data_IF_471129146538
#
_entry.id   IF_471129146538
#
_cell.length_a   1.000
_cell.length_b   1.000
_cell.length_c   1.000
_cell.angle_alpha   90.00
_cell.angle_beta   90.00
_cell.angle_gamma   90.00
#
_symmetry.space_group_name_H-M   'P 1'
#
loop_
_entity.id
_entity.type
_entity.pdbx_description
1 polymer ?
#
# COMPACT_ATOMS: atom_id res chain seq x y z
N UNK A 1 16.49 22.20 -15.80
CA UNK A 1 14.90 21.59 -15.51
C UNK A 1 15.23 20.02 -15.64
N UNK A 2 15.52 19.32 -16.51
CA UNK A 2 15.34 17.96 -16.60
C UNK A 2 15.53 17.05 -15.25
N UNK A 3 16.75 17.86 -14.94
CA UNK A 3 17.95 16.92 -13.84
C UNK A 3 16.89 17.17 -12.31
N UNK A 4 15.84 18.05 -12.26
CA UNK A 4 14.87 18.46 -10.94
C UNK A 4 13.88 17.42 -11.39
N UNK A 5 13.53 17.07 -12.72
CA UNK A 5 12.16 16.36 -12.62
C UNK A 5 12.54 14.96 -12.56
N UNK A 6 13.92 14.45 -12.88
CA UNK A 6 14.40 13.16 -12.59
C UNK A 6 14.68 12.91 -11.40
N UNK A 7 14.97 14.16 -10.86
CA UNK A 7 15.64 13.55 -9.22
C UNK A 7 14.50 13.73 -8.51
N UNK A 8 13.42 14.89 -8.82
CA UNK A 8 11.67 14.15 -8.06
C UNK A 8 11.12 13.02 -8.43
N UNK A 9 10.96 12.50 -9.25
CA UNK A 9 10.53 11.01 -9.75
C UNK A 9 11.15 9.71 -9.16
N UNK A 10 12.64 10.23 -8.90
CA UNK A 10 13.28 8.94 -8.27
C UNK A 10 12.92 9.44 -6.82
N UNK A 11 12.49 10.46 -6.30
CA UNK A 11 12.43 10.62 -4.98
C UNK A 11 11.04 10.45 -4.00
N UNK A 12 10.03 10.46 -5.77
CA UNK A 12 8.72 10.34 -5.55
C UNK A 12 8.05 8.66 -5.20
N UNK A 13 9.11 8.36 -6.44
CA UNK A 13 9.36 6.73 -6.78
C UNK A 13 9.49 5.80 -5.92
N UNK A 14 10.60 5.91 -4.98
CA UNK A 14 11.43 5.61 -3.64
C UNK A 14 10.30 5.59 -2.42
N UNK A 15 10.18 6.63 -2.04
CA UNK A 15 8.83 7.17 -1.22
C UNK A 15 7.49 6.19 -1.32
N UNK A 16 6.87 5.92 -2.69
CA UNK A 16 5.64 5.22 -2.95
C UNK A 16 6.01 3.43 -2.55
N UNK A 17 7.60 3.26 -2.99
CA UNK A 17 8.37 1.90 -3.19
C UNK A 17 8.06 1.20 -1.87
N UNK A 18 9.36 2.70 -0.77
CA UNK A 18 8.77 2.07 0.89
C UNK A 18 7.75 2.04 1.33
N UNK A 19 6.97 2.80 1.50
CA UNK A 19 5.68 3.07 1.52
C UNK A 19 4.72 1.30 1.41
N UNK A 20 5.09 0.74 -0.08
CA UNK A 20 4.02 -0.26 -0.68
C UNK A 20 4.79 -1.22 -0.12
N UNK A 21 6.24 -1.32 0.31
CA UNK A 21 6.60 -2.75 0.53
C UNK A 21 7.02 -2.52 2.05
N UNK A 22 6.61 -1.70 2.72
CA UNK A 22 6.52 -1.39 4.14
C UNK A 22 8.10 -1.84 4.63
N UNK A 23 9.08 -1.19 3.81
CA UNK A 23 10.47 -1.67 4.08
C UNK A 23 11.12 -0.84 4.87
N UNK A 24 11.36 -1.27 6.27
CA UNK A 24 12.09 -0.36 7.47
C UNK A 24 10.86 -0.05 8.05
N UNK A 25 10.03 0.23 7.86
CA UNK A 25 8.60 0.57 8.91
C UNK A 25 8.15 -0.25 10.28
N UNK A 26 8.74 -1.37 10.14
CA UNK A 26 8.47 -2.44 11.56
C UNK A 26 7.02 -2.88 11.22
N UNK A 27 6.41 -2.62 10.35
CA UNK A 27 4.62 -3.17 10.09
C UNK A 27 4.81 -4.43 9.86
N UNK A 28 5.70 -4.93 8.66
CA UNK A 28 5.82 -6.28 7.85
C UNK A 28 5.80 -7.56 8.85
N UNK A 29 6.56 -7.88 10.04
CA UNK A 29 7.02 -8.48 11.30
C UNK A 29 6.29 -8.45 11.99
N UNK A 30 4.69 -7.54 12.63
CA UNK A 30 3.61 -8.31 13.04
C UNK A 30 2.88 -8.73 12.42
N UNK A 31 2.60 -8.73 11.11
CA UNK A 31 1.37 -9.91 10.08
C UNK A 31 2.38 -10.81 10.33
N UNK A 32 3.64 -11.34 9.73
CA UNK A 32 4.94 -12.23 9.80
C UNK A 32 4.92 -12.79 11.29
N UNK A 33 4.61 -12.18 12.03
CA UNK A 33 4.73 -13.20 13.56
C UNK A 33 3.13 -13.59 13.90
N UNK A 34 2.28 -13.54 13.01
CA UNK A 34 0.93 -13.92 13.36
C UNK A 34 1.21 -15.03 12.42
N UNK A 35 2.36 -15.94 11.83
CA UNK A 35 2.36 -17.29 10.89
C UNK A 35 2.89 -18.22 12.26
N UNK A 36 2.22 -19.34 11.81
CA UNK A 36 1.93 -20.63 12.18
C UNK A 36 3.61 -21.68 11.93
N UNK A 37 4.59 -20.61 12.18
CA UNK A 37 6.26 -21.14 12.10
C UNK A 37 7.16 -21.34 12.87
N UNK A 38 7.69 -21.82 12.97
CA UNK A 38 8.79 -21.97 14.07
C UNK A 38 10.11 -21.58 13.90
N UNK A 39 10.15 -21.40 12.45
CA UNK A 39 11.30 -21.14 11.91
C UNK A 39 11.29 -19.87 11.02
N UNK A 40 12.27 -19.22 12.16
CA UNK A 40 12.43 -17.67 11.63
C UNK A 40 13.11 -16.82 10.75
N UNK A 41 13.68 -18.22 9.85
CA UNK A 41 14.44 -17.66 8.79
C UNK A 41 13.76 -18.29 7.05
N UNK A 42 12.69 -19.18 7.82
CA UNK A 42 11.69 -19.93 6.71
C UNK A 42 11.25 -18.43 6.32
N UNK A 43 10.69 -17.95 7.43
CA UNK A 43 9.40 -17.07 7.38
C UNK A 43 10.07 -15.54 7.14
N UNK A 44 11.47 -15.55 7.30
CA UNK A 44 12.05 -14.28 6.71
C UNK A 44 12.48 -14.81 4.85
N UNK A 45 12.89 -15.79 4.19
CA UNK A 45 12.67 -16.14 2.84
C UNK A 45 10.84 -16.13 2.21
N UNK A 46 10.41 -16.26 3.04
CA UNK A 46 8.59 -16.52 2.95
C UNK A 46 8.61 -14.67 2.10
N UNK A 47 8.26 -13.91 3.13
CA UNK A 47 8.16 -12.25 3.32
C UNK A 47 9.16 -11.78 2.19
N UNK A 48 10.42 -12.08 2.18
CA UNK A 48 11.15 -11.38 0.88
C UNK A 48 10.58 -12.36 -0.21
N UNK A 49 9.96 -12.91 -0.58
CA UNK A 49 9.45 -13.59 -1.67
C UNK A 49 8.25 -12.84 -2.21
N UNK A 50 7.19 -12.46 -1.40
CA UNK A 50 6.20 -12.24 -1.27
C UNK A 50 6.75 -10.46 -1.44
N UNK A 51 7.57 -9.47 -1.01
CA UNK A 51 8.00 -8.32 -1.46
C UNK A 51 8.22 -8.21 -2.62
N UNK A 52 9.28 -9.16 -3.54
CA UNK A 52 9.62 -9.06 -4.61
C UNK A 52 8.66 -9.53 -5.41
N UNK A 53 7.95 -10.51 -5.52
CA UNK A 53 6.73 -10.31 -6.34
C UNK A 53 5.30 -9.16 -6.21
N UNK A 54 5.33 -8.97 -4.98
CA UNK A 54 4.93 -7.37 -5.50
C UNK A 54 5.34 -6.46 -5.91
N UNK A 55 6.62 -5.94 -5.46
CA UNK A 55 7.08 -4.57 -6.44
C UNK A 55 7.77 -5.22 -7.72
N UNK A 56 8.75 -6.13 -7.83
CA UNK A 56 9.31 -6.73 -9.16
C UNK A 56 8.79 -6.88 -10.09
N UNK A 57 7.26 -7.90 -9.61
CA UNK A 57 6.55 -8.26 -10.63
C UNK A 57 5.25 -7.51 -11.02
N UNK A 58 4.46 -7.33 -10.20
CA UNK A 58 2.82 -6.45 -9.95
C UNK A 58 3.04 -5.08 -10.28
N UNK A 59 4.30 -4.35 -9.43
CA UNK A 59 4.35 -3.01 -9.38
C UNK A 59 5.50 -2.43 -10.96
N UNK A 60 6.08 -3.72 -11.46
CA UNK A 60 6.55 -3.80 -12.76
C UNK A 60 5.80 -3.34 -13.59
N UNK A 61 4.89 -4.72 -13.95
CA UNK A 61 3.92 -4.53 -15.00
C UNK A 61 2.76 -3.74 -15.26
N UNK A 62 2.67 -3.29 -13.95
CA UNK A 62 1.28 -2.02 -13.84
C UNK A 62 2.24 -0.40 -14.20
N UNK A 63 3.25 -0.41 -13.93
CA UNK A 63 4.04 0.83 -14.90
C UNK A 63 4.43 0.56 -15.67
N UNK A 64 4.81 -0.50 -16.65
CA UNK A 64 5.20 -0.80 -17.69
C UNK A 64 3.88 -0.79 -18.59
N UNK A 65 2.79 -0.81 -18.41
CA UNK A 65 1.21 -1.03 -18.75
C UNK A 65 0.95 0.49 -19.11
N UNK A 66 1.32 1.29 -17.92
CA UNK A 66 1.32 3.04 -17.85
C UNK A 66 2.32 3.04 -18.67
N UNK A 67 2.65 3.27 -18.89
CA UNK A 67 4.15 3.98 -20.30
C UNK A 67 3.87 3.63 -21.66
N UNK A 68 3.47 2.34 -21.79
CA UNK A 68 2.76 1.90 -23.19
C UNK A 68 2.04 2.00 -23.59
N UNK A 69 0.91 1.91 -22.96
CA UNK A 69 -0.41 2.72 -22.91
C UNK A 69 -0.45 4.32 -23.64
N UNK A 70 0.60 5.05 -23.19
CA UNK A 70 0.71 6.97 -22.74
C UNK A 70 -0.19 7.38 -21.75
N UNK A 71 -0.74 6.32 -21.04
CA UNK A 71 -1.48 6.37 -19.94
C UNK A 71 -1.16 8.10 -18.77
N UNK A 72 0.20 7.80 -18.76
CA UNK A 72 1.42 8.63 -18.24
C UNK A 72 0.67 10.22 -18.35
N UNK A 73 0.59 10.41 -19.83
CA UNK A 73 0.10 11.70 -20.54
C UNK A 73 -1.47 12.31 -21.39
N UNK A 74 -2.24 11.29 -20.08
CA UNK A 74 -3.53 11.65 -20.50
C UNK A 74 -3.89 12.27 -19.74
N UNK A 75 -3.29 13.10 -18.61
CA UNK A 75 -3.92 14.44 -17.35
C UNK A 75 -5.11 13.71 -16.45
N UNK A 76 -4.73 12.34 -16.23
CA UNK A 76 -5.16 11.59 -15.62
C UNK A 76 -5.02 11.37 -14.19
N UNK A 77 -5.47 11.25 -13.02
CA UNK A 77 -4.49 11.26 -11.68
C UNK A 77 -4.71 9.74 -11.06
N UNK A 78 -4.02 9.65 -9.92
CA UNK A 78 -4.53 8.34 -9.22
C UNK A 78 -5.02 7.03 -10.11
N UNK A 79 -6.30 6.26 -9.60
CA UNK A 79 -6.43 5.30 -10.22
C UNK A 79 -7.31 5.23 -11.60
N UNK A 80 -7.51 6.28 -12.01
CA UNK A 80 -7.67 6.60 -13.33
C UNK A 80 -7.17 6.45 -14.46
N UNK A 81 -5.40 6.85 -14.34
CA UNK A 81 -3.98 6.54 -15.04
C UNK A 81 -4.39 4.82 -14.92
N UNK A 82 -4.55 4.05 -14.25
CA UNK A 82 -4.31 2.82 -13.95
C UNK A 82 -5.43 2.33 -14.73
N UNK A 83 -6.71 2.61 -14.47
CA UNK A 83 -7.74 2.17 -15.17
C UNK A 83 -7.83 2.67 -16.95
N UNK A 84 -7.21 3.49 -17.04
CA UNK A 84 -7.30 3.96 -18.24
C UNK A 84 -6.28 3.16 -18.98
N UNK A 85 -4.83 2.51 -18.74
CA UNK A 85 -3.81 2.05 -18.80
C UNK A 85 -4.53 0.24 -19.37
N UNK A 86 -5.07 -0.06 -18.31
CA UNK A 86 -5.90 -1.04 -18.41
C UNK A 86 -7.18 -1.53 -19.50
N UNK A 87 -7.64 -0.32 -19.70
CA UNK A 87 -8.88 -0.18 -20.94
C UNK A 87 -7.82 -0.39 -21.80
N UNK A 88 -6.67 0.30 -22.03
CA UNK A 88 -6.51 0.60 -23.32
C UNK A 88 -5.40 -0.55 -23.65
N UNK A 89 -4.89 -1.29 -23.19
CA UNK A 89 -4.09 -2.33 -22.89
C UNK A 89 -4.48 -3.72 -23.06
N UNK A 90 -5.30 -3.84 -22.46
CA UNK A 90 -5.94 -5.20 -22.49
C UNK A 90 -7.06 -5.37 -24.14
N UNK A 91 -6.84 -6.18 -25.13
CA UNK A 91 -7.25 -7.30 -26.13
C UNK A 91 -9.01 -7.43 -26.07
N UNK A 92 -9.79 -6.87 -25.20
CA UNK A 92 -10.78 -6.81 -24.95
C UNK A 92 -11.69 -5.48 -25.93
N UNK A 93 -12.71 -6.10 -26.55
CA UNK A 93 -13.07 -5.44 -27.70
C UNK A 93 -14.11 -3.97 -26.90
N UNK A 94 -14.74 -4.60 -25.52
CA UNK A 94 -15.77 -4.34 -24.90
C UNK A 94 -14.71 -3.15 -23.66
N UNK A 95 -15.00 -1.80 -23.75
CA UNK A 95 -13.75 -1.25 -22.49
C UNK A 95 -15.11 -1.49 -21.09
N UNK A 96 -16.26 -1.93 -21.06
CA UNK A 96 -16.83 -2.40 -19.80
C UNK A 96 -16.25 -3.35 -19.08
N UNK A 97 -15.60 -4.25 -19.91
CA UNK A 97 -14.73 -5.67 -19.12
C UNK A 97 -13.75 -5.40 -18.52
N UNK A 98 -12.95 -4.81 -19.75
CA UNK A 98 -11.71 -3.66 -19.05
C UNK A 98 -11.81 -3.03 -17.32
N UNK A 99 -13.04 -2.18 -17.65
CA UNK A 99 -13.48 -1.44 -16.09
C UNK A 99 -13.48 -2.23 -15.15
N UNK A 100 -14.87 -3.03 -15.23
CA UNK A 100 -15.00 -4.49 -14.16
C UNK A 100 -14.03 -4.85 -13.73
N UNK A 101 -13.16 -5.75 -14.35
CA UNK A 101 -11.84 -6.08 -14.14
C UNK A 101 -11.05 -5.23 -13.13
N UNK A 102 -10.57 -4.18 -13.56
CA UNK A 102 -10.12 -3.46 -13.07
C UNK A 102 -10.57 -3.25 -11.77
N UNK A 103 -11.91 -2.60 -11.63
CA UNK A 103 -12.73 -2.62 -10.68
C UNK A 103 -12.88 -3.54 -9.19
N UNK A 104 -12.44 -5.09 -9.79
CA UNK A 104 -12.50 -5.90 -9.22
C UNK A 104 -11.27 -6.13 -8.25
N UNK A 105 -10.16 -5.58 -8.98
CA UNK A 105 -8.88 -6.33 -9.03
C UNK A 105 -8.46 -4.95 -7.82
N UNK A 106 -8.59 -3.64 -7.49
CA UNK A 106 -8.94 -2.83 -6.69
C UNK A 106 -9.90 -2.92 -5.48
N UNK A 107 -10.59 -3.69 -5.91
CA UNK A 107 -11.66 -3.74 -4.44
C UNK A 107 -11.29 -4.68 -3.48
N UNK A 108 -10.63 -6.21 -4.19
CA UNK A 108 -9.90 -6.70 -3.77
C UNK A 108 -8.50 -6.20 -3.02
N UNK A 109 -7.67 -5.53 -3.60
CA UNK A 109 -6.50 -4.91 -3.04
C UNK A 109 -6.81 -3.85 -1.86
N UNK A 110 -8.04 -3.47 -2.10
CA UNK A 110 -8.28 -2.07 -0.88
C UNK A 110 -8.61 -2.98 0.54
N UNK A 111 -9.68 -3.93 0.37
CA UNK A 111 -10.23 -5.15 0.90
C UNK A 111 -9.11 -5.52 1.89
N UNK A 112 -8.10 -6.23 1.56
CA UNK A 112 -6.69 -6.63 1.94
C UNK A 112 -6.12 -6.00 2.37
N UNK A 113 -5.89 -4.80 1.87
CA UNK A 113 -4.72 -3.80 2.71
C UNK A 113 -6.18 -3.06 4.19
N UNK A 114 -7.32 -2.84 3.83
CA UNK A 114 -8.16 -2.59 5.38
C UNK A 114 -7.78 -3.41 6.13
N UNK A 115 -7.63 -4.62 5.62
CA UNK A 115 -7.87 -5.61 6.87
C UNK A 115 -6.49 -5.33 7.59
N UNK A 116 -4.85 -5.73 6.67
CA UNK A 116 -3.61 -5.80 7.09
C UNK A 116 -3.54 -4.68 8.35
N UNK A 117 -3.40 -3.18 7.87
CA UNK A 117 -3.67 -2.29 8.69
C UNK A 117 -4.51 -2.03 9.56
N UNK A 118 -5.79 -2.76 9.88
CA UNK A 118 -6.62 -3.20 11.02
C UNK A 118 -5.37 -3.90 11.87
N UNK A 119 -5.48 -5.04 11.50
CA UNK A 119 -4.23 -5.99 12.18
C UNK A 119 -3.10 -5.32 12.75
N UNK A 120 -2.14 -4.83 11.98
CA UNK A 120 -0.97 -3.99 12.81
C UNK A 120 -1.30 -3.24 13.41
N UNK A 121 -2.58 -2.12 13.74
CA UNK A 121 -2.77 -1.19 14.68
C UNK A 121 -3.91 -2.06 15.79
N UNK A 122 -4.50 -2.95 15.61
CA UNK A 122 -4.89 -3.73 16.99
C UNK A 122 -3.62 -4.73 17.84
N UNK A 123 -2.34 -5.36 17.16
CA UNK A 123 -1.86 -5.42 17.66
C UNK A 123 -1.05 -4.97 18.60
N UNK A 124 -0.63 -3.82 17.63
CA UNK A 124 -0.33 -2.67 18.71
C UNK A 124 -0.69 -2.12 19.92
N UNK A 125 -1.72 -2.14 19.92
CA UNK A 125 -2.82 -1.91 20.55
C UNK A 125 -3.05 -2.88 21.79
N UNK A 126 -3.08 -3.83 21.52
CA UNK A 126 -2.93 -5.31 22.23
C UNK A 126 -1.96 -4.93 23.41
N UNK A 127 -0.68 -4.52 22.51
CA UNK A 127 0.81 -3.95 23.81
C UNK A 127 0.42 -3.26 24.38
N UNK A 128 0.32 -2.35 24.17
CA UNK A 128 -0.33 -1.14 25.15
C UNK A 128 -0.83 -1.15 26.20
N UNK A 129 -2.15 -2.08 26.20
CA UNK A 129 -3.31 -1.84 26.65
C UNK A 129 -3.53 -3.45 27.80
N UNK A 130 -2.03 -4.20 26.91
CA UNK A 130 -2.50 -5.60 28.10
C UNK A 130 -3.75 -6.32 27.59
N UNK A 131 -4.31 -6.12 26.21
CA UNK A 131 -5.11 -7.25 25.51
C UNK A 131 -6.87 -6.37 26.40
N UNK A 132 -6.56 -5.20 26.42
CA UNK A 132 -8.22 -4.45 26.97
C UNK A 132 -9.12 -4.33 25.79
N UNK A 133 -10.21 -5.24 26.40
CA UNK A 133 -11.12 -5.52 25.41
C UNK A 133 -12.12 -4.44 24.81
N UNK A 134 -11.98 -3.25 26.10
CA UNK A 134 -12.48 -2.00 25.82
C UNK A 134 -11.98 -1.22 25.11
N UNK A 135 -10.62 -1.05 25.25
CA UNK A 135 -9.70 -0.21 24.43
C UNK A 135 -9.89 -0.80 22.94
N UNK A 136 -9.88 -2.44 22.69
CA UNK A 136 -10.09 -2.82 21.45
C UNK A 136 -11.30 -2.43 20.60
N UNK A 137 -12.33 -2.44 20.73
CA UNK A 137 -13.49 -2.11 20.90
C UNK A 137 -13.67 -0.53 20.37
N UNK A 138 -12.95 0.35 21.11
CA UNK A 138 -12.62 2.04 20.60
C UNK A 138 -12.27 1.92 19.63
N UNK A 139 -11.55 1.13 19.74
CA UNK A 139 -10.35 1.23 18.40
C UNK A 139 -11.03 0.88 17.26
N UNK A 140 -11.82 -0.29 17.15
CA UNK A 140 -12.44 -1.02 16.09
C UNK A 140 -13.41 0.03 15.18
N UNK A 141 -13.73 1.11 16.30
CA UNK A 141 -14.73 1.94 15.89
C UNK A 141 -14.19 2.99 15.17
N UNK A 142 -13.17 3.57 15.81
CA UNK A 142 -12.54 4.81 15.35
C UNK A 142 -11.68 4.09 13.92
N UNK A 143 -11.67 3.28 13.65
CA UNK A 143 -11.01 2.80 12.36
C UNK A 143 -12.09 2.63 11.41
N UNK A 144 -13.28 2.08 11.85
CA UNK A 144 -14.31 2.07 10.75
C UNK A 144 -14.75 3.29 10.11
N UNK A 145 -14.90 4.63 11.93
CA UNK A 145 -14.91 6.12 11.23
C UNK A 145 -13.90 6.51 10.59
N UNK A 146 -13.04 6.49 10.32
CA UNK A 146 -11.48 6.86 9.68
C UNK A 146 -11.77 6.82 8.26
N UNK A 147 -12.34 5.11 8.32
CA UNK A 147 -12.49 4.86 6.49
C UNK A 147 -13.99 5.13 5.99
N UNK A 148 -14.62 5.78 6.68
CA UNK A 148 -15.61 6.35 6.25
C UNK A 148 -15.32 8.10 5.72
N UNK A 149 -14.43 8.55 6.37
CA UNK A 149 -14.06 9.82 6.63
C UNK A 149 -12.97 9.94 5.15
N UNK A 150 -12.49 9.00 4.98
CA UNK A 150 -11.29 8.65 3.96
C UNK A 150 -11.83 9.64 2.73
N UNK A 151 -12.96 8.98 1.96
CA UNK A 151 -13.51 9.63 0.54
C UNK A 151 -13.92 10.89 0.21
N UNK A 152 -13.68 11.89 1.28
CA UNK A 152 -13.98 13.16 1.68
C UNK A 152 -13.09 14.07 1.78
N UNK A 153 -11.80 13.32 1.93
CA UNK A 153 -10.50 13.90 2.28
C UNK A 153 -9.67 14.60 0.77
N UNK A 154 -9.28 15.32 0.54
CA UNK A 154 -8.64 15.70 -0.88
C UNK A 154 -6.71 14.89 -0.48
N UNK A 155 -6.89 13.71 -1.47
CA UNK A 155 -5.61 13.07 -1.85
C UNK A 155 -4.18 13.41 -1.60
N UNK A 156 -4.16 14.66 -1.32
CA UNK A 156 -2.38 15.13 -0.79
C UNK A 156 -2.12 15.33 0.42
N UNK A 157 -3.86 15.55 1.01
CA UNK A 157 -3.67 15.80 2.52
C UNK A 157 -3.53 14.22 3.13
N UNK A 158 -3.81 13.35 2.31
CA UNK A 158 -3.94 11.66 2.79
C UNK A 158 -2.47 10.95 2.90
N UNK A 159 -1.85 11.67 1.75
CA UNK A 159 -0.47 11.51 1.40
C UNK A 159 0.14 12.18 2.21
N UNK A 160 0.64 13.16 2.31
CA UNK A 160 0.95 14.03 3.35
C UNK A 160 1.07 13.08 5.12
N UNK A 161 0.04 13.14 5.19
CA UNK A 161 -0.18 12.47 6.70
C UNK A 161 0.22 11.25 6.75
N UNK A 162 0.09 10.45 5.59
CA UNK A 162 0.82 8.82 5.36
C UNK A 162 2.58 9.26 5.51
N UNK A 163 2.72 9.74 4.85
CA UNK A 163 4.10 10.10 4.73
C UNK A 163 5.05 10.73 6.11
N UNK A 164 4.37 11.50 6.83
CA UNK A 164 4.97 12.15 8.12
C UNK A 164 4.87 10.25 9.05
N UNK A 165 3.75 9.66 9.10
CA UNK A 165 3.45 8.73 10.29
C UNK A 165 4.67 7.43 9.90
N UNK A 166 5.06 7.45 8.32
CA UNK A 166 5.73 6.36 8.19
C UNK A 166 7.03 6.61 8.65
N UNK A 167 7.21 8.34 8.49
CA UNK A 167 9.06 8.34 9.00
C UNK A 167 8.91 8.38 10.23
N UNK A 168 7.57 8.59 11.31
CA UNK A 168 7.78 7.99 12.61
C UNK A 168 7.84 7.07 12.72
N UNK A 169 7.08 5.70 12.11
CA UNK A 169 7.55 4.49 12.51
C UNK A 169 8.84 3.68 11.74
N UNK A 170 9.66 4.37 10.95
CA UNK A 170 11.00 3.99 10.63
C UNK A 170 12.19 4.67 11.46
N UNK A 171 11.85 5.73 12.27
CA UNK A 171 12.69 5.89 13.10
C UNK A 171 13.22 5.14 13.79
N UNK A 172 12.11 4.83 14.65
CA UNK A 172 12.20 3.97 15.93
C UNK A 172 12.58 2.32 15.61
N UNK A 173 12.18 1.66 14.71
CA UNK A 173 12.55 0.76 13.84
C UNK A 173 13.88 0.93 13.33
N UNK A 174 14.22 1.75 12.58
CA UNK A 174 16.10 1.67 12.23
C UNK A 174 17.31 2.18 13.35
N UNK A 175 16.32 2.65 14.33
CA UNK A 175 17.39 2.57 15.86
C UNK A 175 17.53 1.24 16.49
N UNK A 176 16.41 0.51 16.15
CA UNK A 176 16.28 -1.01 17.07
C UNK A 176 17.03 -1.62 16.28
N UNK A 177 17.45 -2.05 15.01
CA UNK A 177 17.93 -2.99 13.80
C UNK A 177 19.24 -2.79 14.59
#
# INVERSE_FOLDING_TARGET
VIGITIRDAIKEGVSKGIFTNEAGLGSAPIAIATAKSNDATKQGLISMTSTFMGTVIICMMTGLCIVITGAWDAGLEGIDITSFAFETGLPFTNPIISAILVFICITCFAFTTIIGWNLYGSKCLDYFTNGNKKAYLVYQWIYVITLLLGPFLKVDVIWGIANIFNGLMAAPNLIAL
#
